data_IF_444325184869
#
_entry.id   IF_444325184869
#
_cell.length_a   1.000
_cell.length_b   1.000
_cell.length_c   1.000
_cell.angle_alpha   90.00
_cell.angle_beta   90.00
_cell.angle_gamma   90.00
#
_symmetry.space_group_name_H-M   'P 1'
#
loop_
_entity.id
_entity.type
_entity.pdbx_description
1 polymer ?
#
# COMPACT_ATOMS: atom_id res chain seq x y z
N UNK A 1 -9.07 4.67 -23.29
CA UNK A 1 -10.45 4.16 -22.35
C UNK A 1 -10.24 3.04 -21.27
N UNK A 2 -10.99 4.00 -20.64
CA UNK A 2 -10.18 3.11 -19.08
C UNK A 2 -10.47 1.46 -19.02
N UNK A 3 -10.51 1.11 -17.59
CA UNK A 3 -10.55 -0.77 -17.77
C UNK A 3 -11.22 -0.40 -15.90
N UNK A 4 -12.41 -1.59 -16.45
CA UNK A 4 -13.44 -1.36 -15.22
C UNK A 4 -12.61 -2.16 -13.71
N UNK A 5 -13.37 -1.83 -12.80
CA UNK A 5 -12.55 -2.97 -11.61
C UNK A 5 -13.96 -3.52 -10.92
N UNK A 6 -13.68 -4.45 -10.58
CA UNK A 6 -14.75 -5.45 -10.47
C UNK A 6 -14.40 -6.57 -9.50
N UNK A 7 -15.22 -6.95 -8.42
CA UNK A 7 -14.68 -8.08 -7.22
C UNK A 7 -16.16 -9.14 -7.36
N UNK A 8 -15.31 -10.20 -7.45
CA UNK A 8 -16.68 -11.51 -8.06
C UNK A 8 -16.10 -12.85 -6.70
N UNK A 9 -17.12 -13.42 -6.18
CA UNK A 9 -16.67 -14.78 -6.21
C UNK A 9 -17.24 -15.47 -6.71
N UNK A 10 -16.00 -16.78 -6.93
CA UNK A 10 -16.59 -17.61 -7.91
C UNK A 10 -17.92 -18.17 -8.09
N UNK A 11 -18.44 -18.54 -6.43
CA UNK A 11 -20.01 -19.24 -6.42
C UNK A 11 -21.02 -18.51 -6.85
N UNK A 12 -20.62 -16.99 -7.09
CA UNK A 12 -21.37 -15.94 -7.31
C UNK A 12 -20.74 -15.05 -8.82
N UNK A 13 -20.29 -16.01 -9.61
CA UNK A 13 -20.10 -15.21 -10.90
C UNK A 13 -21.17 -14.63 -11.45
N UNK A 14 -21.17 -13.53 -12.33
CA UNK A 14 -22.35 -12.55 -12.67
C UNK A 14 -22.46 -13.63 -14.02
N UNK A 15 -23.70 -13.88 -14.84
CA UNK A 15 -24.25 -13.82 -15.83
C UNK A 15 -24.16 -12.70 -16.82
N UNK A 16 -23.90 -11.38 -16.56
CA UNK A 16 -23.71 -10.42 -17.33
C UNK A 16 -22.95 -9.30 -16.57
N UNK A 17 -22.01 -8.46 -17.25
CA UNK A 17 -21.08 -7.43 -16.81
C UNK A 17 -21.93 -6.06 -16.89
N UNK A 18 -22.25 -5.32 -15.67
CA UNK A 18 -22.87 -3.95 -16.14
C UNK A 18 -21.48 -3.24 -15.53
N UNK A 19 -21.66 -2.05 -16.42
CA UNK A 19 -20.80 -1.09 -16.22
C UNK A 19 -19.50 -1.00 -16.88
N UNK A 20 -19.57 -1.97 -18.00
CA UNK A 20 -18.27 -1.92 -19.09
C UNK A 20 -18.33 -1.66 -20.12
N UNK A 21 -19.48 -1.04 -20.54
CA UNK A 21 -20.04 -0.19 -22.20
C UNK A 21 -18.93 0.75 -22.84
N UNK A 22 -18.45 1.51 -21.44
CA UNK A 22 -17.39 2.66 -21.84
C UNK A 22 -15.83 2.47 -21.96
N UNK A 23 -15.91 0.78 -21.61
CA UNK A 23 -14.22 0.38 -20.85
C UNK A 23 -13.52 -0.60 -22.02
N UNK A 24 -12.30 -0.31 -22.16
CA UNK A 24 -11.44 -1.39 -23.12
C UNK A 24 -11.55 -2.71 -22.50
N UNK A 25 -11.86 -3.39 -20.94
CA UNK A 25 -11.76 -4.10 -20.55
C UNK A 25 -12.32 -3.94 -18.66
N UNK A 26 -11.45 -5.00 -18.56
CA UNK A 26 -11.74 -5.12 -16.93
C UNK A 26 -10.64 -5.69 -16.16
N UNK A 27 -10.22 -5.31 -14.55
CA UNK A 27 -9.68 -5.92 -13.82
C UNK A 27 -10.46 -6.63 -12.88
N UNK A 28 -10.78 -7.92 -12.59
CA UNK A 28 -11.76 -8.67 -11.72
C UNK A 28 -10.80 -9.49 -10.25
N UNK A 29 -10.84 -8.64 -9.59
CA UNK A 29 -10.77 -9.57 -8.25
C UNK A 29 -11.46 -10.42 -8.12
N UNK A 30 -10.61 -11.58 -7.93
CA UNK A 30 -11.52 -13.22 -7.95
C UNK A 30 -11.19 -13.42 -6.35
N UNK A 31 -12.65 -14.21 -6.31
CA UNK A 31 -12.60 -14.76 -4.51
C UNK A 31 -12.97 -16.19 -4.08
N UNK A 32 -12.35 -16.97 -3.41
CA UNK A 32 -13.00 -17.84 -3.48
C UNK A 32 -13.50 -18.22 -1.77
N UNK A 33 -14.45 -18.55 -1.51
CA UNK A 33 -15.18 -18.59 -0.15
C UNK A 33 -15.09 -17.50 0.57
N UNK A 34 -15.45 -16.01 -0.15
CA UNK A 34 -15.04 -14.76 0.33
C UNK A 34 -13.59 -14.43 0.45
N UNK A 35 -12.79 -15.19 -0.01
CA UNK A 35 -10.96 -14.66 0.43
C UNK A 35 -10.43 -13.95 -0.92
N UNK A 36 -9.88 -13.12 -1.09
CA UNK A 36 -8.67 -12.93 -1.97
C UNK A 36 -8.01 -13.75 -2.61
N UNK A 37 -8.99 -14.53 -4.11
CA UNK A 37 -7.87 -15.31 -4.42
C UNK A 37 -6.69 -15.08 -5.39
N UNK A 38 -6.96 -14.24 -6.67
CA UNK A 38 -6.29 -13.80 -7.66
C UNK A 38 -7.18 -13.05 -8.44
N UNK A 39 -6.97 -12.79 -9.71
CA UNK A 39 -7.09 -11.22 -10.54
C UNK A 39 -7.46 -12.13 -11.67
N UNK A 40 -8.34 -11.59 -12.62
CA UNK A 40 -8.34 -12.05 -14.06
C UNK A 40 -8.35 -10.56 -14.67
N UNK A 41 -7.58 -10.60 -15.84
CA UNK A 41 -7.87 -9.50 -17.07
C UNK A 41 -8.16 -9.46 -18.39
N UNK A 42 -9.55 -9.10 -18.24
CA UNK A 42 -10.46 -9.76 -19.62
C UNK A 42 -10.10 -7.87 -20.43
N UNK A 43 -10.77 -8.36 -21.91
CA UNK A 43 -10.76 -7.05 -22.95
C UNK A 43 -12.33 -7.42 -23.54
N UNK A 44 -12.17 -6.67 -24.27
CA UNK A 44 -14.07 -6.06 -24.49
C UNK A 44 -13.75 -6.06 -26.12
N UNK A 45 -14.65 -6.68 -26.76
CA UNK A 45 -15.38 -7.27 -26.61
C UNK A 45 -15.53 -8.51 -25.77
N UNK A 46 -16.32 -8.48 -24.64
CA UNK A 46 -16.96 -10.17 -23.96
C UNK A 46 -17.96 -10.47 -24.38
N UNK A 47 -17.67 -12.11 -24.28
CA UNK A 47 -18.86 -13.14 -24.47
C UNK A 47 -20.64 -12.44 -23.82
N UNK A 48 -21.59 -12.34 -24.51
CA UNK A 48 -22.54 -12.01 -24.05
C UNK A 48 -23.59 -13.10 -23.39
N UNK A 49 -23.10 -14.21 -23.66
CA UNK A 49 -23.91 -15.79 -23.06
C UNK A 49 -23.05 -16.11 -21.73
N UNK A 50 -24.15 -16.01 -20.78
CA UNK A 50 -23.46 -16.28 -19.63
C UNK A 50 -22.46 -17.11 -19.65
N UNK A 51 -22.83 -18.49 -20.24
CA UNK A 51 -21.68 -19.58 -20.37
C UNK A 51 -20.37 -19.11 -20.08
N UNK A 52 -20.44 -18.44 -21.62
CA UNK A 52 -19.38 -18.40 -22.27
C UNK A 52 -18.33 -17.48 -21.47
N UNK A 53 -19.16 -16.50 -20.93
CA UNK A 53 -18.42 -15.05 -20.14
C UNK A 53 -17.73 -15.98 -19.10
N UNK A 54 -18.51 -16.99 -18.12
CA UNK A 54 -17.91 -17.83 -17.10
C UNK A 54 -16.92 -18.43 -17.55
N UNK A 55 -16.82 -18.77 -18.08
CA UNK A 55 -15.50 -19.83 -19.14
C UNK A 55 -14.36 -18.69 -19.00
N UNK A 56 -14.94 -17.80 -20.30
CA UNK A 56 -13.41 -16.20 -20.27
C UNK A 56 -12.99 -15.79 -19.51
N UNK A 57 -13.75 -15.30 -18.47
CA UNK A 57 -13.14 -14.72 -17.24
C UNK A 57 -12.35 -15.89 -16.36
N UNK A 58 -12.99 -17.23 -16.29
CA UNK A 58 -11.69 -18.47 -15.20
C UNK A 58 -10.62 -18.73 -16.47
N UNK A 59 -10.71 -18.89 -18.14
CA UNK A 59 -9.40 -18.52 -18.74
C UNK A 59 -8.35 -18.04 -18.38
N UNK A 60 -9.04 -16.34 -18.30
CA UNK A 60 -7.99 -14.98 -18.16
C UNK A 60 -7.67 -15.01 -16.56
N UNK A 61 -7.87 -16.12 -15.50
CA UNK A 61 -7.50 -16.34 -14.28
C UNK A 61 -6.06 -16.43 -14.31
N UNK A 62 -5.36 -15.37 -13.09
CA UNK A 62 -3.86 -15.93 -12.85
C UNK A 62 -3.86 -17.37 -12.02
N UNK A 63 -2.62 -17.76 -12.05
CA UNK A 63 -2.53 -18.79 -11.34
C UNK A 63 -2.44 -19.31 -9.80
N UNK A 64 -2.29 -17.77 -9.23
CA UNK A 64 -2.59 -18.09 -7.86
C UNK A 64 -4.23 -17.92 -7.46
N UNK A 65 -5.34 -17.69 -8.21
CA UNK A 65 -6.45 -17.98 -8.56
C UNK A 65 -6.64 -19.31 -8.31
N UNK A 66 -6.16 -20.05 -9.53
CA UNK A 66 -6.21 -21.84 -9.50
C UNK A 66 -5.71 -22.71 -8.14
N UNK A 67 -4.20 -22.23 -7.62
CA UNK A 67 -3.90 -22.26 -6.51
C UNK A 67 -4.89 -22.17 -5.34
N UNK A 68 -5.39 -21.53 -5.22
CA UNK A 68 -6.35 -21.02 -4.05
C UNK A 68 -7.66 -22.19 -4.15
N UNK A 69 -8.21 -21.63 -5.36
CA UNK A 69 -9.41 -22.36 -5.61
C UNK A 69 -8.90 -24.19 -5.77
N UNK A 70 -8.58 -24.82 -5.97
CA UNK A 70 -7.52 -26.24 -5.79
C UNK A 70 -7.58 -26.62 -4.15
N UNK A 71 -6.42 -25.72 -3.28
CA UNK A 71 -6.16 -25.96 -2.23
C UNK A 71 -7.56 -26.07 -1.58
N UNK A 72 -8.95 -25.14 -2.06
CA UNK A 72 -9.64 -24.96 -0.78
C UNK A 72 -10.57 -26.28 -1.51
N UNK A 73 -10.57 -26.67 -2.10
CA UNK A 73 -11.72 -28.01 -2.35
C UNK A 73 -10.97 -29.52 -2.25
N UNK A 74 -9.58 -29.20 -2.08
CA UNK A 74 -8.92 -30.57 -1.49
C UNK A 74 -8.67 -30.23 0.00
N UNK A 75 -9.58 -29.15 0.39
CA UNK A 75 -9.59 -29.00 1.75
C UNK A 75 -7.90 -28.59 2.58
N UNK A 76 -6.93 -27.84 2.04
CA UNK A 76 -6.01 -27.86 2.23
C UNK A 76 -6.04 -26.41 3.51
N UNK A 77 -6.26 -26.50 4.48
CA UNK A 77 -6.22 -25.05 5.81
C UNK A 77 -5.12 -23.92 4.78
N UNK A 78 -6.02 -22.68 4.44
CA UNK A 78 -5.11 -21.67 4.66
C UNK A 78 -3.96 -21.52 5.36
N UNK A 79 -2.34 -21.15 5.09
CA UNK A 79 -1.61 -20.79 5.75
C UNK A 79 -1.93 -19.79 6.82
N UNK A 80 -1.73 -19.76 7.96
CA UNK A 80 -2.27 -19.07 9.17
C UNK A 80 -4.17 -18.29 9.90
N UNK A 81 -4.52 -19.50 9.59
CA UNK A 81 -6.04 -19.31 9.83
C UNK A 81 -5.80 -19.69 11.45
N UNK A 82 -6.11 -18.67 12.18
CA UNK A 82 -5.55 -18.73 13.68
C UNK A 82 -7.10 -18.82 14.83
N UNK A 83 -6.52 -19.44 15.69
CA UNK A 83 -7.71 -19.27 16.61
C UNK A 83 -7.72 -19.16 17.68
N UNK A 84 -7.11 -18.17 18.10
CA UNK A 84 -7.01 -16.73 19.26
C UNK A 84 -7.77 -15.80 18.97
N UNK A 85 -7.81 -15.24 20.61
CA UNK A 85 -8.62 -13.69 20.42
C UNK A 85 -7.78 -13.12 19.90
N UNK A 86 -7.87 -12.21 18.99
CA UNK A 86 -7.31 -10.89 18.03
C UNK A 86 -7.47 -9.82 18.99
N UNK A 87 -6.11 -9.19 18.97
CA UNK A 87 -5.42 -7.93 19.88
C UNK A 87 -6.30 -6.89 18.90
N UNK A 88 -6.79 -6.11 20.75
CA UNK A 88 -7.62 -5.11 20.64
C UNK A 88 -6.58 -4.06 19.29
N UNK A 89 -7.40 -3.33 18.37
CA UNK A 89 -6.77 -2.03 17.65
C UNK A 89 -7.18 -0.76 17.19
N UNK A 90 -6.30 0.20 17.71
CA UNK A 90 -6.81 1.05 16.66
C UNK A 90 -6.36 1.25 15.21
N UNK A 91 -7.38 1.77 14.96
CA UNK A 91 -7.28 2.38 12.87
C UNK A 91 -7.37 3.79 12.82
N UNK A 92 -6.31 4.07 12.40
CA UNK A 92 -5.08 5.71 12.57
C UNK A 92 -5.50 5.69 10.91
N UNK A 93 -6.76 6.79 10.76
CA UNK A 93 -6.14 7.99 8.96
C UNK A 93 -5.79 9.28 8.93
N UNK A 94 -4.44 9.23 8.82
CA UNK A 94 -3.89 10.80 8.34
C UNK A 94 -4.03 11.53 7.15
N UNK A 95 -4.85 12.34 7.16
CA UNK A 95 -5.54 12.89 5.82
C UNK A 95 -4.89 15.09 6.32
N UNK A 96 -5.21 15.44 4.76
CA UNK A 96 -4.60 16.57 5.28
C UNK A 96 -5.81 17.19 3.87
N UNK A 97 -6.80 18.36 4.36
CA UNK A 97 -7.61 18.89 3.09
C UNK A 97 -8.25 17.78 2.15
N UNK A 98 -8.35 16.84 2.24
CA UNK A 98 -9.30 15.86 1.77
C UNK A 98 -10.46 15.10 1.77
N UNK A 99 -11.65 15.89 2.17
CA UNK A 99 -13.21 15.41 2.62
C UNK A 99 -13.70 14.21 2.14
N UNK A 100 -13.61 14.43 0.71
CA UNK A 100 -14.14 13.41 -0.45
C UNK A 100 -13.95 12.09 0.06
N UNK A 101 -12.30 12.17 -0.32
CA UNK A 101 -11.78 10.84 0.56
C UNK A 101 -11.69 10.53 1.34
N UNK A 102 -11.53 10.78 2.45
CA UNK A 102 -11.93 10.35 3.86
C UNK A 102 -13.84 9.78 4.12
N UNK A 103 -14.04 10.59 3.79
CA UNK A 103 -15.73 10.64 3.77
C UNK A 103 -15.78 8.86 3.03
N UNK A 104 -15.38 8.61 2.54
CA UNK A 104 -15.49 7.10 1.48
C UNK A 104 -14.78 6.03 2.22
N UNK A 105 -13.38 6.68 2.33
CA UNK A 105 -12.82 5.83 3.84
C UNK A 105 -13.74 5.47 4.86
N UNK A 106 -13.96 6.26 5.21
CA UNK A 106 -14.77 6.37 6.96
C UNK A 106 -15.91 5.45 6.26
N UNK A 107 -16.64 5.68 5.32
CA UNK A 107 -17.62 4.81 5.23
C UNK A 107 -17.70 3.19 5.16
N UNK A 108 -16.35 3.41 4.51
CA UNK A 108 -15.99 1.44 4.34
C UNK A 108 -15.59 1.16 5.33
N UNK A 109 -14.76 2.01 6.34
CA UNK A 109 -14.42 1.15 7.50
C UNK A 109 -15.91 1.10 8.57
N UNK A 110 -17.10 1.65 8.37
CA UNK A 110 -18.27 1.50 9.09
C UNK A 110 -18.91 -0.10 8.66
N UNK A 111 -17.78 -0.27 7.23
CA UNK A 111 -18.58 -1.97 7.17
C UNK A 111 -18.00 -3.19 7.47
N UNK A 112 -16.52 -2.79 8.36
CA UNK A 112 -15.82 -3.30 8.53
C UNK A 112 -16.44 -4.31 10.02
N UNK A 113 -16.32 -5.81 9.72
CA UNK A 113 -16.89 -7.05 11.10
C UNK A 113 -15.97 -6.52 12.10
N UNK A 114 -14.95 -6.50 12.01
CA UNK A 114 -14.08 -6.28 13.22
C UNK A 114 -14.10 -5.18 13.74
N UNK A 115 -14.37 -4.81 14.88
CA UNK A 115 -14.55 -3.12 15.56
C UNK A 115 -13.07 -2.89 16.18
N UNK A 116 -12.90 -1.55 16.01
CA UNK A 116 -11.80 -0.72 16.47
C UNK A 116 -12.24 0.80 16.59
N UNK A 117 -11.49 0.97 17.83
CA UNK A 117 -11.28 2.49 18.02
C UNK A 117 -10.91 3.04 16.62
N UNK A 118 -11.18 4.32 16.06
CA UNK A 118 -11.20 5.20 14.71
C UNK A 118 -10.85 6.60 14.93
N UNK A 119 -9.35 6.34 14.84
CA UNK A 119 -8.96 7.80 15.05
C UNK A 119 -8.84 8.53 13.43
N UNK A 120 -9.18 9.81 13.30
CA UNK A 120 -8.57 10.83 12.14
C UNK A 120 -7.34 11.60 12.46
N UNK A 121 -6.66 11.66 11.84
CA UNK A 121 -5.68 12.87 12.29
C UNK A 121 -5.27 13.67 11.51
N UNK A 122 -5.98 14.77 11.44
CA UNK A 122 -5.98 15.98 10.66
C UNK A 122 -4.33 16.41 10.46
N UNK A 123 -3.78 16.79 9.64
CA UNK A 123 -2.12 17.06 9.33
C UNK A 123 -2.37 18.55 9.34
N UNK A 124 -2.26 19.07 9.37
CA UNK A 124 -1.72 20.85 9.75
C UNK A 124 -2.71 21.49 8.25
N UNK A 125 -3.87 21.20 8.45
CA UNK A 125 -5.26 21.10 8.14
C UNK A 125 -5.16 22.60 7.11
N UNK A 126 -5.61 23.40 6.62
CA UNK A 126 -5.87 24.61 5.78
C UNK A 126 -7.42 25.16 6.15
N UNK A 127 -8.47 24.31 6.29
CA UNK A 127 -9.77 25.01 6.85
C UNK A 127 -10.28 23.69 7.92
N UNK A 128 -11.58 23.97 8.60
CA UNK A 128 -11.75 22.97 9.47
C UNK A 128 -12.98 22.45 8.76
N UNK A 129 -12.85 22.08 7.20
CA UNK A 129 -13.65 21.22 6.80
C UNK A 129 -13.63 19.55 7.34
N UNK A 130 -12.20 19.30 7.52
CA UNK A 130 -12.04 17.67 7.89
C UNK A 130 -12.80 17.54 8.86
N UNK A 131 -12.62 18.26 10.16
CA UNK A 131 -13.24 17.98 11.18
C UNK A 131 -15.03 18.38 11.25
N UNK A 132 -15.23 18.98 10.39
CA UNK A 132 -17.21 19.24 10.62
C UNK A 132 -16.93 17.82 9.79
N UNK A 133 -16.66 17.34 8.78
CA UNK A 133 -16.81 16.22 8.13
C UNK A 133 -16.65 14.52 9.43
N UNK A 134 -15.66 14.77 10.07
CA UNK A 134 -16.08 13.37 11.07
C UNK A 134 -16.50 13.55 12.02
N UNK A 135 -17.49 14.91 12.68
CA UNK A 135 -18.30 15.33 13.04
C UNK A 135 -19.52 14.35 13.08
N UNK A 136 -20.16 14.09 11.77
CA UNK A 136 -20.74 13.04 11.14
C UNK A 136 -20.96 11.43 11.45
N UNK A 137 -19.98 11.33 12.09
CA UNK A 137 -19.09 9.50 12.59
C UNK A 137 -18.97 9.63 14.09
N UNK A 138 -20.05 9.37 14.64
CA UNK A 138 -19.99 9.52 16.26
C UNK A 138 -19.11 8.62 16.79
N UNK A 139 -18.27 7.57 16.10
CA UNK A 139 -17.67 6.52 16.75
C UNK A 139 -16.37 6.83 16.48
N UNK A 140 -15.90 7.84 15.64
CA UNK A 140 -14.67 8.56 15.33
C UNK A 140 -14.24 9.71 16.41
N UNK A 141 -12.41 9.39 16.53
CA UNK A 141 -12.05 10.54 17.39
C UNK A 141 -11.37 11.45 16.23
N UNK A 142 -11.74 12.45 16.14
CA UNK A 142 -10.65 13.24 15.81
C UNK A 142 -9.46 14.11 16.45
N UNK A 143 -9.02 14.36 15.72
CA UNK A 143 -7.20 14.80 16.29
C UNK A 143 -6.05 15.89 15.10
N UNK A 144 -6.41 17.04 15.76
CA UNK A 144 -5.38 17.84 14.94
C UNK A 144 -3.82 17.89 15.12
N UNK A 145 -2.83 17.53 14.22
CA UNK A 145 -1.48 17.36 14.24
C UNK A 145 -1.40 18.97 13.60
N UNK A 146 -0.91 19.78 14.50
CA UNK A 146 -0.21 21.27 13.79
C UNK A 146 0.87 21.37 12.49
N UNK A 147 1.78 20.21 12.62
CA UNK A 147 3.38 20.13 12.19
C UNK A 147 3.26 19.36 11.21
N UNK A 148 2.85 19.86 10.08
CA UNK A 148 3.07 18.93 8.39
C UNK A 148 3.84 18.11 8.68
N UNK A 149 3.45 16.98 7.76
CA UNK A 149 4.11 15.59 7.58
C UNK A 149 3.30 14.69 7.54
N UNK A 150 3.41 13.70 6.76
CA UNK A 150 2.45 12.28 7.18
C UNK A 150 2.95 11.44 8.57
N UNK A 151 4.82 11.22 8.28
CA UNK A 151 5.18 11.03 9.65
C UNK A 151 4.61 11.80 10.62
N UNK A 152 4.65 13.06 11.07
CA UNK A 152 4.16 13.66 12.33
C UNK A 152 3.17 13.39 12.53
N UNK A 153 2.03 13.12 11.65
CA UNK A 153 0.16 12.25 11.73
C UNK A 153 0.43 11.02 12.54
N UNK A 154 1.02 10.32 11.78
CA UNK A 154 1.48 8.71 12.31
C UNK A 154 2.05 8.57 13.38
N UNK A 155 2.82 9.76 13.97
CA UNK A 155 3.54 9.72 15.55
C UNK A 155 2.19 9.96 16.08
N UNK A 156 1.40 11.26 15.93
CA UNK A 156 0.62 11.11 16.48
C UNK A 156 -0.51 10.21 16.97
N UNK A 157 -1.27 9.37 15.65
CA UNK A 157 -1.40 7.93 15.95
C UNK A 157 -1.55 7.34 16.68
N UNK A 158 0.43 7.11 16.62
CA UNK A 158 0.57 6.13 17.56
C UNK A 158 0.62 6.12 19.14
N UNK A 159 1.01 7.69 19.48
CA UNK A 159 1.18 8.23 20.72
C UNK A 159 -0.27 8.07 21.60
N UNK A 160 -1.31 8.91 20.43
CA UNK A 160 -2.66 8.27 21.31
C UNK A 160 -3.94 6.85 21.13
N UNK A 161 -2.75 6.22 20.46
CA UNK A 161 -3.45 5.09 20.38
C UNK A 161 -3.63 3.79 21.67
N UNK A 162 -4.59 3.48 21.79
CA UNK A 162 -4.88 2.64 23.11
C UNK A 162 -4.59 1.08 22.71
N UNK A 163 -5.02 0.58 21.91
CA UNK A 163 -5.19 -0.51 20.72
C UNK A 163 -3.85 -1.44 20.90
N UNK A 164 -3.53 -2.46 21.22
CA UNK A 164 -1.81 -3.47 21.41
C UNK A 164 -1.68 -2.96 19.77
N UNK A 165 -2.44 -3.37 18.23
CA UNK A 165 -1.83 -3.07 17.38
C UNK A 165 -2.58 -1.25 16.96
N UNK A 166 -1.78 -0.99 16.08
CA UNK A 166 -2.48 0.06 15.46
C UNK A 166 -2.47 -0.14 13.94
N UNK A 167 -3.47 0.17 13.21
CA UNK A 167 -3.78 -0.07 11.87
C UNK A 167 -4.25 1.17 11.29
N UNK A 168 -2.76 1.41 10.06
CA UNK A 168 -3.00 2.67 9.22
C UNK A 168 -4.00 2.43 7.77
N UNK A 169 -4.08 2.99 7.37
CA UNK A 169 -4.84 3.13 5.85
C UNK A 169 -5.10 4.62 5.61
N UNK A 170 -5.06 4.77 4.39
CA UNK A 170 -4.34 5.98 4.10
C UNK A 170 -6.38 6.90 3.43
N UNK A 171 -5.99 8.20 3.17
CA UNK A 171 -7.99 8.46 3.54
C UNK A 171 -8.27 8.25 1.74
N UNK A 172 -7.49 7.77 0.80
CA UNK A 172 -8.00 7.40 -0.25
C UNK A 172 -7.53 6.30 -0.95
N UNK A 173 -8.32 5.42 0.42
CA UNK A 173 -7.91 3.67 0.70
C UNK A 173 -9.83 3.51 1.04
N UNK A 174 -10.43 2.41 0.55
CA UNK A 174 -11.26 1.93 1.36
C UNK A 174 -10.65 0.37 1.41
N UNK A 175 -11.13 0.08 3.13
CA UNK A 175 -10.88 -1.31 3.39
C UNK A 175 -11.93 -2.29 2.99
N UNK A 176 -11.66 -3.93 2.41
CA UNK A 176 -12.64 -4.49 2.70
C UNK A 176 -13.14 -4.90 4.18
N UNK A 177 -14.55 -5.73 4.29
CA UNK A 177 -14.94 -6.31 5.29
C UNK A 177 -14.24 -6.68 6.20
N UNK A 178 -13.26 -7.77 6.00
CA UNK A 178 -12.36 -8.73 6.77
C UNK A 178 -10.68 -8.25 6.85
N UNK A 179 -10.76 -6.93 6.38
CA UNK A 179 -9.33 -6.20 6.38
C UNK A 179 -8.89 -6.32 7.33
N UNK A 180 -9.32 -5.40 8.44
CA UNK A 180 -8.69 -5.40 10.05
C UNK A 180 -8.42 -6.69 10.92
N UNK A 181 -9.51 -7.64 11.02
CA UNK A 181 -9.01 -9.13 11.66
C UNK A 181 -8.41 -9.65 10.41
N UNK A 182 -7.91 -9.81 9.24
CA UNK A 182 -6.91 -10.32 8.95
C UNK A 182 -5.32 -9.58 9.07
N UNK A 183 -5.65 -8.71 9.28
CA UNK A 183 -4.22 -7.63 9.78
C UNK A 183 -3.76 -8.29 10.78
N UNK A 184 -4.88 -8.49 12.04
CA UNK A 184 -5.05 -8.23 13.31
C UNK A 184 -4.12 -10.04 13.57
N UNK A 185 -4.73 -11.38 12.77
CA UNK A 185 -3.88 -12.40 13.15
C UNK A 185 -2.56 -12.96 13.25
N UNK A 186 -2.19 -11.46 12.33
CA UNK A 186 -0.12 -11.67 12.21
C UNK A 186 0.20 -11.44 13.28
N UNK A 187 -0.49 -10.67 14.30
CA UNK A 187 0.14 -10.56 15.30
C UNK A 187 0.23 -11.55 16.46
N UNK A 188 -0.27 -12.91 16.22
CA UNK A 188 0.11 -14.03 17.41
C UNK A 188 0.96 -14.14 17.53
N UNK A 189 2.05 -14.39 16.62
CA UNK A 189 3.55 -14.31 16.37
C UNK A 189 4.10 -13.07 17.19
N UNK A 190 4.77 -13.08 18.49
CA UNK A 190 5.31 -11.54 19.15
C UNK A 190 6.55 -11.56 18.34
N UNK A 191 6.85 -12.24 16.95
CA UNK A 191 8.08 -11.48 16.12
C UNK A 191 7.76 -10.34 14.82
N UNK A 192 6.73 -10.60 15.21
CA UNK A 192 6.06 -9.75 14.13
C UNK A 192 5.76 -8.26 14.74
N UNK A 193 6.22 -7.28 13.85
CA UNK A 193 6.18 -5.88 14.53
C UNK A 193 5.28 -5.17 13.43
N UNK A 194 5.22 -5.37 12.17
CA UNK A 194 4.13 -5.13 11.34
C UNK A 194 3.37 -6.21 10.18
N UNK A 195 2.10 -5.77 9.95
CA UNK A 195 1.78 -6.66 8.96
C UNK A 195 1.25 -5.78 7.46
N UNK A 196 0.97 -6.44 6.66
CA UNK A 196 0.70 -5.44 5.32
C UNK A 196 -0.30 -6.19 4.20
N UNK A 197 -0.66 -6.02 3.86
CA UNK A 197 -2.15 -5.95 2.74
C UNK A 197 -1.98 -5.57 1.15
N UNK A 198 -2.84 -6.75 0.79
CA UNK A 198 -3.35 -6.52 -0.51
C UNK A 198 -3.90 -5.18 -1.08
N UNK A 199 -3.66 -4.51 -1.89
CA UNK A 199 -3.87 -3.16 -2.09
C UNK A 199 -4.00 -2.90 -4.04
N UNK A 200 -5.49 -3.12 -3.88
CA UNK A 200 -5.71 -2.86 -5.48
C UNK A 200 -6.56 -1.64 -5.70
N UNK A 201 -6.81 -1.48 -7.45
CA UNK A 201 -6.80 0.09 -7.77
C UNK A 201 -8.27 0.10 -7.95
N UNK A 202 -8.81 1.29 -6.80
CA UNK A 202 -10.14 1.48 -6.64
C UNK A 202 -10.73 1.40 -8.11
N UNK A 203 -10.33 2.10 -8.69
CA UNK A 203 -10.41 2.80 -10.09
C UNK A 203 -9.60 2.82 -11.02
N UNK A 204 -9.95 2.07 -12.54
CA UNK A 204 -9.19 2.36 -13.94
C UNK A 204 -9.68 3.37 -14.85
N UNK A 205 -9.93 4.63 -14.52
CA UNK A 205 -10.86 5.19 -15.48
C UNK A 205 -9.93 6.28 -16.51
N UNK A 206 -8.35 6.11 -15.81
CA UNK A 206 -7.68 7.00 -16.86
C UNK A 206 -6.60 6.34 -17.21
N UNK A 207 -5.40 6.49 -18.49
CA UNK A 207 -4.52 5.90 -18.36
C UNK A 207 -2.95 6.58 -17.80
N UNK A 208 -3.08 6.93 -17.02
CA UNK A 208 -2.49 7.43 -15.67
C UNK A 208 -2.26 6.47 -14.43
N UNK A 209 -3.71 6.14 -14.43
CA UNK A 209 -3.90 4.42 -13.14
C UNK A 209 -3.09 3.57 -13.69
N UNK A 210 -4.41 3.13 -15.06
CA UNK A 210 -3.66 2.06 -15.74
C UNK A 210 -1.86 1.92 -16.09
N UNK A 211 -0.71 3.19 -16.15
CA UNK A 211 0.03 2.80 -16.45
C UNK A 211 0.60 2.69 -14.77
N UNK A 212 0.35 2.99 -13.68
CA UNK A 212 0.45 2.80 -12.58
C UNK A 212 0.57 1.27 -12.01
N UNK A 213 -0.68 1.07 -12.67
CA UNK A 213 -0.70 -0.97 -11.98
C UNK A 213 0.51 -1.61 -13.07
N UNK A 214 0.82 -0.78 -14.27
CA UNK A 214 1.49 -1.35 -15.36
C UNK A 214 3.30 -1.96 -14.71
N UNK A 215 3.76 -0.03 -14.22
CA UNK A 215 4.89 -0.18 -13.16
C UNK A 215 5.17 -0.59 -12.28
N UNK A 216 3.96 -1.69 -11.50
CA UNK A 216 4.30 -2.40 -10.49
C UNK A 216 2.80 -2.26 -9.15
N UNK A 217 2.30 -0.95 -9.58
CA UNK A 217 1.65 -0.78 -8.26
C UNK A 217 1.75 -0.89 -7.04
N UNK A 218 0.28 -1.16 -6.28
CA UNK A 218 0.97 -1.65 -4.71
C UNK A 218 0.94 -3.03 -4.51
N UNK A 219 0.26 -3.71 -5.33
CA UNK A 219 0.15 -5.42 -4.99
C UNK A 219 0.96 -6.10 -4.86
N UNK A 220 1.45 -7.19 -4.33
CA UNK A 220 2.38 -8.05 -4.33
C UNK A 220 2.10 -8.98 -4.28
N UNK A 221 0.77 -9.68 -5.29
CA UNK A 221 0.69 -10.99 -5.43
C UNK A 221 -0.60 -11.36 -4.14
N UNK A 222 -1.24 -12.68 -4.24
CA UNK A 222 -2.07 -13.16 -3.77
C UNK A 222 -1.64 -14.54 -2.50
N UNK A 223 -0.41 -14.16 -2.36
CA UNK A 223 0.18 -15.48 -1.56
C UNK A 223 0.89 -14.55 -0.30
N UNK A 224 0.49 -15.10 0.26
CA UNK A 224 1.24 -14.91 1.96
C UNK A 224 2.51 -14.74 2.17
N UNK A 225 3.34 -14.18 2.81
CA UNK A 225 4.43 -14.27 3.08
C UNK A 225 5.41 -13.66 4.34
N UNK A 226 6.26 -13.85 5.04
CA UNK A 226 6.99 -13.79 6.22
C UNK A 226 7.83 -13.31 5.88
N UNK A 227 8.19 -12.05 5.90
CA UNK A 227 9.49 -11.37 5.62
C UNK A 227 10.43 -11.09 6.75
N UNK A 228 11.64 -11.44 6.78
CA UNK A 228 12.79 -11.70 7.39
C UNK A 228 13.99 -10.55 7.35
N UNK A 229 15.10 -10.79 7.86
CA UNK A 229 16.13 -10.47 7.25
C UNK A 229 17.09 -11.54 6.72
N UNK A 230 16.93 -12.55 6.52
CA UNK A 230 17.10 -13.74 5.55
C UNK A 230 16.58 -13.80 4.71
N UNK A 231 15.36 -13.82 4.19
CA UNK A 231 14.62 -13.46 3.02
C UNK A 231 14.33 -12.31 2.25
N UNK A 232 14.38 -11.14 3.22
CA UNK A 232 13.68 -9.69 2.68
C UNK A 232 15.87 -9.22 3.22
N UNK A 233 16.40 -8.56 2.31
CA UNK A 233 16.98 -7.32 2.17
C UNK A 233 15.94 -6.20 2.72
N UNK A 234 16.97 -5.64 4.01
CA UNK A 234 16.36 -4.60 4.77
C UNK A 234 16.15 -3.55 3.56
N UNK A 235 17.03 -3.04 2.77
CA UNK A 235 17.45 -1.78 1.70
C UNK A 235 16.30 -2.13 1.14
N UNK A 236 15.04 -2.91 0.40
CA UNK A 236 14.58 -3.59 -0.22
C UNK A 236 13.12 -3.74 0.44
N UNK A 237 12.96 -2.93 1.86
CA UNK A 237 12.11 -3.37 2.72
C UNK A 237 10.47 -2.90 1.99
N UNK A 238 10.36 -1.80 0.74
CA UNK A 238 8.94 -1.75 -0.17
C UNK A 238 8.42 -2.49 -0.51
N UNK A 239 8.94 -4.04 -0.48
CA UNK A 239 8.46 -5.47 -1.02
C UNK A 239 7.75 -5.93 -0.07
N UNK A 240 7.50 -5.63 1.15
CA UNK A 240 6.96 -5.91 2.33
C UNK A 240 5.35 -5.04 2.21
N UNK A 241 5.43 -4.45 1.69
CA UNK A 241 4.32 -3.58 1.73
C UNK A 241 4.52 -2.69 1.12
N UNK A 242 3.50 -1.76 1.79
CA UNK A 242 2.60 0.40 1.19
C UNK A 242 1.94 0.49 2.77
N UNK A 243 2.68 1.75 2.84
CA UNK A 243 2.02 2.60 4.37
C UNK A 243 0.14 2.21 4.10
N UNK A 244 -0.46 2.31 3.12
CA UNK A 244 -1.83 2.61 2.66
C UNK A 244 -2.51 1.21 3.43
N UNK A 245 -1.71 0.36 3.28
CA UNK A 245 -2.32 -1.12 3.67
C UNK A 245 -1.05 -1.48 5.05
N UNK A 246 -1.48 -0.69 6.17
CA UNK A 246 -0.15 -1.43 7.04
C UNK A 246 -1.18 -1.61 8.53
N UNK A 247 -0.62 -2.78 9.63
CA UNK A 247 -0.51 -2.60 11.01
C UNK A 247 0.80 -2.84 11.37
N UNK A 248 0.65 -1.77 12.69
CA UNK A 248 1.92 -2.08 13.53
C UNK A 248 1.54 -2.29 14.79
N UNK A 249 2.64 -3.46 15.76
CA UNK A 249 2.22 -3.82 16.83
C UNK A 249 3.14 -2.55 17.68
N UNK A 250 1.84 -1.90 18.71
CA UNK A 250 2.58 -0.72 19.45
C UNK A 250 3.82 -0.57 20.08
N UNK A 251 4.53 -1.50 20.71
CA UNK A 251 5.69 -1.80 21.32
C UNK A 251 6.58 -1.76 19.83
N UNK A 252 6.29 -1.40 18.82
CA UNK A 252 7.39 -0.87 17.66
C UNK A 252 8.10 0.46 18.15
N UNK A 253 7.49 1.44 18.79
CA UNK A 253 7.60 3.13 19.42
C UNK A 253 8.80 2.64 20.55
N UNK A 254 8.96 1.78 21.18
CA UNK A 254 10.06 1.19 22.24
C UNK A 254 10.89 0.48 21.70
N UNK A 255 11.10 -0.47 20.80
CA UNK A 255 11.84 -1.52 20.07
C UNK A 255 12.52 -0.86 18.68
N UNK A 256 11.91 -0.15 18.38
CA UNK A 256 12.48 0.54 17.07
C UNK A 256 12.84 2.11 17.09
N UNK A 257 11.28 2.56 17.60
CA UNK A 257 11.39 4.35 17.44
C UNK A 257 10.23 4.59 16.56
N UNK A 258 9.83 5.80 16.73
CA UNK A 258 8.53 6.00 15.86
C UNK A 258 9.04 6.55 14.30
N UNK A 259 7.99 6.69 13.77
CA UNK A 259 8.67 7.44 12.42
C UNK A 259 9.13 8.45 12.07
N UNK A 260 10.20 8.91 11.19
CA UNK A 260 11.20 9.87 10.88
C UNK A 260 9.98 10.75 10.53
N UNK A 261 10.32 12.10 11.34
CA UNK A 261 9.24 12.86 10.74
C UNK A 261 9.95 13.59 9.51
N UNK A 262 11.45 13.69 9.00
CA UNK A 262 11.87 13.95 8.00
C UNK A 262 11.83 13.23 6.77
N UNK A 263 10.75 11.92 6.46
CA UNK A 263 10.71 11.37 5.54
C UNK A 263 9.05 11.32 5.46
N UNK A 264 8.79 10.92 4.49
CA UNK A 264 7.73 10.77 3.83
C UNK A 264 6.45 12.54 3.24
N UNK A 265 5.50 12.32 3.18
CA UNK A 265 4.56 12.82 2.31
C UNK A 265 4.24 14.24 2.90
N UNK A 266 4.35 15.74 2.65
CA UNK A 266 4.27 16.84 3.17
C UNK A 266 5.87 17.31 3.50
N UNK A 267 7.08 16.55 3.16
CA UNK A 267 8.21 17.08 3.68
C UNK A 267 8.79 17.19 2.59
N UNK A 268 10.18 17.54 2.39
CA UNK A 268 11.32 17.78 1.43
C UNK A 268 11.61 16.16 0.58
N UNK A 269 11.27 15.29 1.36
CA UNK A 269 11.96 13.56 0.95
C UNK A 269 10.93 12.97 0.47
N UNK A 270 9.94 13.39 0.32
CA UNK A 270 8.44 13.18 -0.60
C UNK A 270 7.93 12.39 -0.15
N UNK A 271 8.40 11.21 0.04
CA UNK A 271 7.95 9.46 0.59
C UNK A 271 8.90 9.11 1.34
N UNK A 272 8.81 7.65 1.65
CA UNK A 272 9.33 6.44 2.15
C UNK A 272 9.19 6.29 3.41
N UNK A 273 8.41 6.73 4.74
CA UNK A 273 8.28 6.62 5.54
C UNK A 273 8.18 5.36 6.23
N UNK A 274 6.99 4.81 5.50
CA UNK A 274 6.85 3.45 5.84
C UNK A 274 7.92 2.23 5.94
N UNK A 275 9.06 2.43 4.41
CA UNK A 275 10.41 1.81 3.87
C UNK A 275 11.17 1.83 5.06
N UNK A 276 11.05 2.85 5.27
CA UNK A 276 12.59 3.62 6.37
C UNK A 276 12.21 2.53 7.78
N UNK A 277 10.82 2.52 7.70
CA UNK A 277 10.29 1.25 9.23
C UNK A 277 10.50 0.44 9.12
N UNK A 278 10.08 -0.32 8.11
CA UNK A 278 10.09 -1.45 7.46
C UNK A 278 11.38 -2.21 7.44
N UNK A 279 12.46 -1.17 7.12
CA UNK A 279 14.08 -1.15 6.84
C UNK A 279 14.19 -1.59 8.34
N UNK A 280 13.82 -0.74 9.18
CA UNK A 280 14.30 -0.71 10.70
C UNK A 280 13.86 -1.88 11.13
N UNK A 281 12.70 -2.79 10.92
CA UNK A 281 11.68 -3.45 11.61
C UNK A 281 12.75 -5.15 11.55
N UNK A 282 13.24 -4.81 10.10
CA UNK A 282 13.97 -6.14 9.65
C UNK A 282 15.63 -5.90 10.11
N UNK A 283 15.82 -4.94 9.73
CA UNK A 283 17.51 -4.51 10.08
C UNK A 283 17.52 -4.90 11.70
N UNK A 284 16.79 -4.93 12.78
CA UNK A 284 16.71 -5.39 14.22
C UNK A 284 16.30 -6.97 14.72
N UNK A 285 16.14 -7.75 13.10
CA UNK A 285 15.56 -9.32 13.34
C UNK A 285 14.10 -9.23 13.61
N UNK A 286 13.22 -8.59 13.64
CA UNK A 286 11.89 -8.59 13.58
C UNK A 286 11.40 -8.90 12.24
N UNK A 287 10.03 -9.56 12.11
CA UNK A 287 9.00 -9.64 11.02
C UNK A 287 8.22 -8.76 10.46
N UNK A 288 7.90 -9.13 9.01
CA UNK A 288 6.67 -8.29 8.75
C UNK A 288 6.08 -9.27 7.76
N UNK A 289 4.67 -9.44 8.05
CA UNK A 289 3.77 -9.89 7.18
C UNK A 289 3.32 -9.61 6.29
N UNK A 290 3.47 -9.77 4.87
CA UNK A 290 2.10 -9.37 3.79
C UNK A 290 1.38 -10.58 3.86
N UNK A 291 0.06 -9.93 3.89
CA UNK A 291 -0.89 -10.77 4.30
C UNK A 291 -1.98 -10.50 3.13
N UNK A 292 -2.02 -11.26 1.69
CA UNK A 292 -3.46 -10.45 0.71
C UNK A 292 -4.37 -10.45 1.18
N UNK A 293 -4.91 -11.26 2.18
CA UNK A 293 -6.22 -11.40 2.70
C UNK A 293 -7.15 -10.12 3.06
N UNK A 294 -6.24 -9.33 3.44
CA UNK A 294 -6.28 -7.74 4.32
C UNK A 294 -5.83 -7.02 2.84
N UNK A 295 -7.35 -6.97 2.38
CA UNK A 295 -7.78 -6.09 1.00
C UNK A 295 -8.28 -4.75 1.63
N UNK A 296 -7.30 -3.94 0.80
CA UNK A 296 -8.26 -2.51 0.62
C UNK A 296 -8.03 -2.06 -1.13
N UNK A 297 -8.70 -0.75 -1.42
CA UNK A 297 -8.90 -0.24 -2.61
C UNK A 297 -8.40 1.15 -2.71
N UNK A 298 -7.65 1.38 -3.35
CA UNK A 298 -7.01 2.91 -3.14
C UNK A 298 -6.89 3.63 -4.22
N UNK A 299 -6.99 4.77 -4.45
CA UNK A 299 -7.58 5.69 -5.53
C UNK A 299 -6.22 5.95 -5.65
N UNK A 300 -5.71 6.15 -7.71
CA UNK A 300 -4.37 6.02 -7.94
C UNK A 300 -4.61 7.46 -8.66
N UNK A 301 -3.79 8.03 -8.24
CA UNK A 301 -3.13 9.55 -9.25
C UNK A 301 -4.04 9.64 -11.18
N UNK A 302 -4.85 10.07 -10.91
CA UNK A 302 -5.71 10.36 -12.72
C UNK A 302 -5.05 11.18 -13.36
N UNK A 303 -4.11 11.63 -12.93
CA UNK A 303 -2.88 12.93 -14.36
C UNK A 303 -1.91 12.03 -14.61
N UNK A 304 -1.37 12.22 -15.46
CA UNK A 304 0.26 11.42 -15.71
C UNK A 304 1.24 12.38 -15.41
N UNK A 305 1.03 14.03 -15.08
CA UNK A 305 1.92 14.84 -14.27
C UNK A 305 2.01 14.60 -12.47
N UNK A 306 0.84 14.05 -12.47
CA UNK A 306 0.72 13.84 -10.79
C UNK A 306 1.65 12.42 -10.74
N UNK A 307 1.17 11.12 -11.37
CA UNK A 307 1.97 9.67 -11.66
C UNK A 307 3.84 10.09 -11.86
N UNK A 308 3.82 11.08 -12.47
CA UNK A 308 5.08 11.23 -12.64
C UNK A 308 5.51 11.72 -11.13
N UNK A 309 4.83 12.98 -10.57
CA UNK A 309 5.73 13.24 -9.45
C UNK A 309 5.57 12.63 -8.26
N UNK A 310 4.70 11.31 -8.68
CA UNK A 310 4.72 10.03 -7.38
C UNK A 310 5.80 9.25 -7.84
N UNK A 311 6.33 8.73 -9.12
CA UNK A 311 7.36 7.93 -9.13
C UNK A 311 8.40 8.67 -9.04
N UNK A 312 8.70 9.93 -9.17
CA UNK A 312 10.08 10.73 -9.05
C UNK A 312 9.69 10.63 -7.47
N UNK A 313 8.76 11.22 -6.50
CA UNK A 313 9.15 11.14 -5.17
C UNK A 313 9.74 9.66 -4.42
N UNK A 314 8.82 8.56 -5.09
CA UNK A 314 9.14 7.12 -4.61
C UNK A 314 10.52 6.99 -4.82
N UNK A 315 11.19 7.70 -5.56
CA UNK A 315 12.19 7.22 -6.23
C UNK A 315 13.59 8.08 -5.33
N UNK A 316 13.30 9.55 -5.00
CA UNK A 316 13.81 10.07 -4.33
C UNK A 316 13.75 9.69 -2.80
N UNK A 317 12.19 9.51 -2.24
CA UNK A 317 12.54 8.40 -1.08
C UNK A 317 13.62 7.25 -0.90
N UNK A 318 13.64 6.23 -1.63
CA UNK A 318 14.23 5.17 -1.64
C UNK A 318 15.79 5.94 -1.30
N UNK A 319 16.32 6.10 -2.07
CA UNK A 319 17.34 7.08 -2.04
C UNK A 319 17.62 7.96 -0.16
N UNK A 320 16.51 8.83 -0.35
CA UNK A 320 16.52 9.15 1.16
C UNK A 320 16.82 8.42 2.44
N UNK A 321 16.16 7.05 2.09
CA UNK A 321 16.44 5.81 3.23
C UNK A 321 17.75 5.36 3.05
N UNK A 322 18.06 5.19 2.11
CA UNK A 322 19.53 4.59 2.17
C UNK A 322 20.44 5.88 2.22
N UNK A 323 20.08 6.79 2.21
CA UNK A 323 21.27 8.36 2.79
C UNK A 323 20.89 8.10 4.46
N UNK A 324 19.72 8.22 5.17
CA UNK A 324 19.81 8.16 6.26
C UNK A 324 20.46 6.81 7.02
N UNK A 325 20.61 5.44 6.20
CA UNK A 325 20.60 4.66 6.68
C UNK A 325 22.39 4.67 6.48
N UNK A 326 22.87 4.85 5.17
CA UNK A 326 24.22 5.04 5.30
C UNK A 326 25.02 6.26 5.90
N UNK A 327 24.38 7.51 5.98
CA UNK A 327 25.25 8.79 6.60
C UNK A 327 25.16 8.50 8.00
N UNK A 328 23.83 8.44 8.17
CA UNK A 328 23.40 9.11 9.45
C UNK A 328 23.25 7.41 10.57
N UNK A 329 23.11 6.39 10.28
CA UNK A 329 23.04 5.12 11.23
C UNK A 329 24.18 4.81 11.34
N UNK A 330 25.18 4.80 10.22
CA UNK A 330 26.54 4.16 9.74
C UNK A 330 25.86 2.71 9.05
N UNK A 331 25.19 2.14 8.78
CA UNK A 331 24.58 0.87 8.12
C UNK A 331 25.84 0.47 6.58
N UNK A 332 26.42 0.34 6.47
CA UNK A 332 27.41 0.19 5.50
C UNK A 332 26.57 -1.30 3.99
N UNK A 333 25.63 -1.93 4.69
CA UNK A 333 24.83 -2.68 4.00
C UNK A 333 24.28 -1.70 2.79
N UNK A 334 23.72 -0.73 3.23
CA UNK A 334 23.15 0.16 2.17
C UNK A 334 23.85 0.61 0.98
N UNK A 335 25.65 0.08 1.05
CA UNK A 335 26.21 0.33 -0.56
C UNK A 335 25.54 -0.53 -1.72
N UNK A 336 25.77 -1.99 -0.94
CA UNK A 336 25.08 -2.73 -1.99
C UNK A 336 23.86 -2.65 -2.96
N UNK A 337 22.36 -2.38 -1.98
CA UNK A 337 21.48 -1.90 -3.32
C UNK A 337 21.58 -0.64 -4.02
N UNK A 338 22.63 0.71 -3.55
CA UNK A 338 22.94 1.70 -4.23
C UNK A 338 23.82 1.30 -5.45
N UNK A 339 24.91 0.33 -5.22
CA UNK A 339 25.66 -0.50 -6.34
C UNK A 339 24.45 -1.29 -7.63
N UNK A 340 23.64 -1.91 -7.03
CA UNK A 340 22.98 -2.27 -7.60
C UNK A 340 21.82 -1.80 -8.61
N UNK A 341 21.46 -0.82 -8.15
CA UNK A 341 21.24 0.28 -8.30
C UNK A 341 21.07 1.00 -9.43
N UNK A 342 22.39 1.37 -9.88
CA UNK A 342 24.03 2.09 -10.52
C UNK A 342 23.79 0.82 -11.56
N UNK A 343 24.15 -0.48 -11.20
CA UNK A 343 24.27 -1.28 -12.29
C UNK A 343 22.95 -1.83 -13.34
N UNK A 344 22.06 -1.74 -12.59
CA UNK A 344 20.97 -1.81 -13.44
C UNK A 344 19.89 -0.53 -14.48
N UNK A 345 20.01 0.21 -13.67
CA UNK A 345 19.44 1.60 -14.19
C UNK A 345 20.24 2.62 -15.59
N UNK A 346 21.70 2.42 -15.05
CA UNK A 346 22.17 3.20 -16.66
C UNK A 346 21.64 2.25 -17.92
N UNK A 347 21.54 0.90 -18.01
CA UNK A 347 21.04 0.07 -19.35
C UNK A 347 19.35 -0.16 -19.30
N UNK A 348 19.03 0.59 -18.36
CA UNK A 348 17.54 0.62 -18.45
C UNK A 348 17.05 1.83 -19.62
N UNK A 349 17.93 3.16 -18.96
CA UNK A 349 17.64 4.68 -19.30
C UNK A 349 18.29 4.13 -20.93
N UNK A 350 18.86 3.47 -21.49
CA UNK A 350 19.76 3.51 -22.55
C UNK A 350 19.11 2.52 -23.39
N UNK A 351 18.20 1.56 -22.95
CA UNK A 351 17.31 0.83 -23.64
C UNK A 351 16.41 1.22 -23.82
N UNK A 352 15.35 2.07 -23.09
CA UNK A 352 14.23 2.72 -23.21
C UNK A 352 14.81 3.92 -23.89
N UNK A 353 15.76 4.41 -24.56
CA UNK A 353 15.74 5.67 -25.41
C UNK A 353 15.70 5.00 -26.76
N UNK A 354 16.52 3.44 -27.27
CA UNK A 354 16.05 3.15 -28.07
C UNK A 354 15.41 2.29 -28.49
N UNK A 355 14.33 1.62 -27.86
CA UNK A 355 13.29 1.21 -27.95
C UNK A 355 11.77 1.51 -27.30
N UNK A 356 11.27 2.23 -27.96
CA UNK A 356 9.76 2.57 -27.25
C UNK A 356 8.80 1.93 -26.52
N UNK A 357 9.10 0.03 -27.17
CA UNK A 357 8.33 -0.62 -26.47
C UNK A 357 8.97 -1.52 -25.08
N UNK A 358 9.91 -1.08 -24.66
CA UNK A 358 10.45 -1.14 -23.37
C UNK A 358 9.84 -0.78 -22.25
N UNK A 359 10.47 -2.06 -21.20
CA UNK A 359 9.29 -2.21 -19.99
C UNK A 359 8.83 -1.22 -19.62
N UNK A 360 9.89 -0.14 -19.14
CA UNK A 360 10.17 1.08 -18.68
C UNK A 360 9.89 2.10 -19.65
N UNK A 361 8.88 2.88 -19.91
CA UNK A 361 8.89 4.38 -20.90
C UNK A 361 10.03 5.42 -21.09
N UNK A 362 10.72 5.82 -21.63
CA UNK A 362 11.81 6.74 -21.56
C UNK A 362 12.17 7.42 -20.35
N UNK A 363 10.69 8.70 -20.38
CA UNK A 363 10.24 9.88 -19.11
C UNK A 363 10.05 9.26 -18.37
N UNK A 364 9.79 8.06 -17.81
CA UNK A 364 9.55 7.14 -16.40
C UNK A 364 11.16 6.83 -16.31
N UNK A 365 12.14 6.40 -16.74
CA UNK A 365 13.15 5.76 -16.35
C UNK A 365 14.13 7.08 -16.01
N UNK A 366 14.06 8.10 -16.66
CA UNK A 366 14.63 9.20 -16.93
C UNK A 366 14.11 9.88 -15.00
N UNK A 367 12.63 10.10 -15.00
CA UNK A 367 12.08 10.79 -13.71
C UNK A 367 13.03 9.82 -12.56
N UNK A 368 12.46 8.11 -12.63
CA UNK A 368 13.38 7.56 -11.59
C UNK A 368 14.86 8.26 -11.40
N UNK A 369 15.81 8.04 -12.12
CA UNK A 369 17.24 8.73 -12.01
C UNK A 369 17.35 10.21 -11.24
N UNK A 370 16.45 10.89 -11.83
CA UNK A 370 16.24 12.55 -11.27
C UNK A 370 15.76 12.31 -10.08
N UNK A 371 14.77 11.75 -9.25
CA UNK A 371 14.27 11.36 -7.80
C UNK A 371 15.72 10.46 -7.04
N UNK A 372 16.32 9.51 -7.55
CA UNK A 372 17.61 9.00 -7.51
C UNK A 372 18.74 10.06 -6.66
N UNK A 373 18.67 10.60 -7.53
CA UNK A 373 19.96 11.74 -7.58
C UNK A 373 19.54 12.76 -6.33
N UNK A 374 18.11 13.26 -5.95
CA UNK A 374 17.37 14.13 -5.45
C UNK A 374 17.84 13.78 -4.20
N UNK A 375 17.61 12.37 -4.30
CA UNK A 375 17.54 11.95 -2.63
C UNK A 375 17.77 12.27 -1.32
N UNK A 376 19.54 12.09 -1.90
CA UNK A 376 20.11 12.29 -0.70
C UNK A 376 20.42 13.42 0.04
N UNK A 377 20.67 14.94 -1.00
CA UNK A 377 20.21 16.45 -0.84
C UNK A 377 18.80 16.40 0.09
N UNK A 378 17.47 16.05 -0.84
CA UNK A 378 16.19 16.43 -0.16
C UNK A 378 16.12 15.89 1.52
N UNK A 379 16.92 14.74 1.75
CA UNK A 379 16.55 14.04 3.26
C UNK A 379 17.79 15.00 4.27
N UNK A 380 18.79 15.44 3.67
CA UNK A 380 19.46 16.45 4.65
C UNK A 380 18.87 17.83 4.82
N UNK A 381 17.85 18.50 4.04
CA UNK A 381 16.99 19.51 3.94
C UNK A 381 16.53 19.02 5.33
N UNK A 382 15.03 17.97 4.71
CA UNK A 382 14.46 17.62 5.42
C UNK A 382 14.34 17.87 6.80
N UNK A 383 15.82 16.72 7.03
CA UNK A 383 15.92 16.63 8.49
C UNK A 383 16.82 18.29 9.38
N UNK A 384 16.98 18.97 8.76
CA UNK A 384 17.43 20.12 9.11
C UNK A 384 15.70 20.71 9.59
N UNK A 385 15.29 21.12 8.60
CA UNK A 385 13.51 21.48 8.96
C UNK A 385 13.39 20.96 10.03
N UNK A 386 13.06 19.64 10.45
CA UNK A 386 12.58 18.84 11.30
C UNK A 386 13.18 18.71 12.21
N UNK A 387 14.29 19.13 12.40
CA UNK A 387 14.93 19.11 14.36
C UNK A 387 14.92 21.06 14.46
N UNK A 388 14.55 21.70 13.43
CA UNK A 388 14.22 23.23 13.22
C UNK A 388 12.79 23.97 14.04
N UNK A 389 11.88 23.35 13.92
CA UNK A 389 10.53 23.26 14.54
C UNK A 389 9.75 22.24 14.95
#
# INVERSE_FOLDING_TARGET
MGMAVLDFDIDNLPTTLDGVEDKSGAVILLRVAGRPAGQAIVSLPMPDDAGTLRTYILDHADSAFWEAWLGHNLGLSPEGETSGQLPDATVAICTRDRTEDLERCLSGLAQMRHKATILVIDNAPSSEDTRILVERFPSVRYVREPRAGLNNARNTALALANGEVVAFIDDDAVPDPEWLGTLLRNFEDPMVLAATGLTMALELDSDAQIAFQRVGGFSRGFKRVVHNAHNCDPALAWHCGAGVNMALRRSVIDLIGPFDPALDAGTRSLAGGDTDLFRQILSNGYQIVYDPQALNWHRHRRSMAELQQQIFGYEAAAFAVLTKSLIFERDLRALLPLARWMRHQIPSILRSRRHPDARLPFNVATTQARGAMAGPKRYVEARRIARNG
#
